data_IF_959839085572
#
_entry.id   IF_959839085572
#
_cell.length_a   1.000
_cell.length_b   1.000
_cell.length_c   1.000
_cell.angle_alpha   90.00
_cell.angle_beta   90.00
_cell.angle_gamma   90.00
#
_symmetry.space_group_name_H-M   'P 1'
#
loop_
_entity.id
_entity.type
_entity.pdbx_description
1 polymer ?
#
# COMPACT_ATOMS: atom_id res chain seq x y z
N UNK A 1 13.79 3.12 9.39
CA UNK A 1 12.56 3.10 9.96
C UNK A 1 11.39 3.79 9.47
N UNK A 2 10.14 3.02 10.20
CA UNK A 2 9.12 3.39 9.22
C UNK A 2 8.39 5.00 9.34
N UNK A 3 7.66 5.10 8.78
CA UNK A 3 7.16 6.38 8.70
C UNK A 3 5.48 6.08 9.30
N UNK A 4 4.99 7.09 10.47
CA UNK A 4 3.40 7.22 10.47
C UNK A 4 2.93 6.88 9.39
N UNK A 5 1.46 6.68 9.61
CA UNK A 5 0.45 6.86 8.36
C UNK A 5 0.06 8.77 7.93
N UNK A 6 0.45 8.99 9.14
CA UNK A 6 -0.07 10.57 9.32
C UNK A 6 1.05 11.55 8.71
N UNK A 7 2.40 10.93 8.70
CA UNK A 7 3.42 11.65 8.37
C UNK A 7 2.91 11.51 6.66
N UNK A 8 2.60 10.52 6.34
CA UNK A 8 2.78 9.94 4.95
C UNK A 8 1.51 11.28 4.51
N UNK A 9 0.22 10.64 4.83
CA UNK A 9 -0.80 11.85 4.63
C UNK A 9 -0.37 13.35 4.35
N UNK A 10 0.32 13.69 5.70
CA UNK A 10 0.82 15.12 5.25
C UNK A 10 1.74 15.30 4.40
N UNK A 11 2.62 14.74 3.88
CA UNK A 11 3.60 14.50 2.51
C UNK A 11 2.52 14.46 1.33
N UNK A 12 1.25 14.08 1.33
CA UNK A 12 0.53 14.09 -0.08
C UNK A 12 0.17 15.49 -0.89
N UNK A 13 0.02 14.82 -2.28
CA UNK A 13 0.22 16.88 -2.69
C UNK A 13 -1.91 16.93 -2.89
N UNK A 14 -1.82 17.90 -2.36
CA UNK A 14 -3.54 18.09 -2.98
C UNK A 14 -4.09 18.19 -3.54
N UNK A 15 -4.93 17.50 -4.37
CA UNK A 15 -5.52 18.31 -5.97
C UNK A 15 -5.36 19.13 -6.26
N UNK A 16 -4.69 19.75 -7.15
CA UNK A 16 -3.81 21.61 -7.94
C UNK A 16 -4.69 21.48 -9.30
N UNK A 17 -4.59 22.60 -10.08
CA UNK A 17 -5.08 22.60 -10.91
C UNK A 17 -3.49 21.99 -11.66
N UNK A 18 -2.70 21.30 -11.79
CA UNK A 18 -0.99 21.22 -11.66
C UNK A 18 -1.11 19.68 -12.34
N UNK A 19 -2.43 18.97 -12.58
CA UNK A 19 -2.05 17.95 -12.93
C UNK A 19 -2.00 16.45 -11.97
N UNK A 20 -1.70 17.40 -10.96
CA UNK A 20 -1.93 15.98 -9.60
C UNK A 20 -3.47 15.52 -8.94
N UNK A 21 -3.91 14.55 -9.48
CA UNK A 21 -5.32 14.36 -8.78
C UNK A 21 -4.94 13.56 -7.59
N UNK A 22 -6.16 14.06 -6.55
CA UNK A 22 -6.27 13.23 -5.05
C UNK A 22 -7.48 13.15 -4.75
N UNK A 23 -8.19 12.31 -5.23
CA UNK A 23 -9.79 12.07 -4.28
C UNK A 23 -9.76 12.11 -2.99
N UNK A 24 -10.67 12.89 -2.35
CA UNK A 24 -11.06 13.08 -0.48
C UNK A 24 -12.03 11.61 -0.68
N UNK A 25 -12.38 10.62 -1.64
CA UNK A 25 -12.42 9.26 -1.03
C UNK A 25 -11.12 8.71 -0.65
N UNK A 26 -11.32 7.49 0.03
CA UNK A 26 -9.88 6.93 0.83
C UNK A 26 -10.21 5.49 -0.70
N UNK A 27 -9.52 5.38 -0.65
CA UNK A 27 -9.21 3.84 -1.51
C UNK A 27 -8.93 2.99 -0.49
N UNK A 28 -9.36 1.63 -0.55
CA UNK A 28 -8.88 0.74 0.04
C UNK A 28 -9.30 -0.59 -0.88
N UNK A 29 -7.80 -0.69 -1.03
CA UNK A 29 -7.20 -1.87 -2.24
C UNK A 29 -7.42 -3.16 -1.21
N UNK A 30 -7.47 -4.51 -2.30
CA UNK A 30 -7.76 -5.65 -2.48
C UNK A 30 -6.89 -6.49 -1.63
N UNK A 31 -6.57 -7.23 -0.75
CA UNK A 31 -5.66 -8.08 0.09
C UNK A 31 -6.02 -9.40 -0.36
N UNK A 32 -4.79 -10.46 -0.66
CA UNK A 32 -5.29 -11.96 -0.56
C UNK A 32 -3.72 -11.84 0.93
N UNK A 33 -4.42 -12.80 1.66
CA UNK A 33 -3.61 -13.65 2.49
C UNK A 33 -3.31 -15.23 2.41
N UNK A 34 -2.37 -15.47 2.56
CA UNK A 34 -2.03 -17.14 2.43
C UNK A 34 -0.99 -17.52 3.52
N UNK A 35 -0.97 -18.47 4.31
CA UNK A 35 0.22 -18.83 4.98
C UNK A 35 0.92 -20.12 4.30
N UNK A 36 2.00 -20.08 4.30
CA UNK A 36 3.18 -20.74 3.56
C UNK A 36 4.12 -21.70 4.77
N UNK A 37 4.89 -22.80 4.84
CA UNK A 37 5.66 -23.27 5.50
C UNK A 37 6.58 -22.52 6.20
N UNK A 38 7.55 -21.56 5.68
CA UNK A 38 8.02 -20.57 6.13
C UNK A 38 7.01 -19.79 6.39
N UNK A 39 6.16 -19.24 6.31
CA UNK A 39 5.47 -17.92 6.70
C UNK A 39 3.86 -17.42 6.30
N UNK A 40 4.44 -16.26 5.69
CA UNK A 40 3.02 -15.76 4.91
C UNK A 40 3.16 -15.40 3.58
N UNK A 41 2.23 -15.18 2.59
CA UNK A 41 2.72 -14.64 1.28
C UNK A 41 1.14 -13.47 2.03
N UNK A 42 1.53 -12.01 1.14
CA UNK A 42 0.42 -11.19 1.06
C UNK A 42 0.70 -10.85 0.21
N UNK A 43 -0.96 -10.44 -1.10
CA UNK A 43 -0.53 -9.99 -2.25
C UNK A 43 -1.80 -9.09 -2.39
N UNK A 44 -1.00 -7.79 -2.51
CA UNK A 44 -2.15 -6.67 -2.66
C UNK A 44 -2.39 -5.93 -4.14
N UNK A 45 -3.43 -5.95 -4.33
CA UNK A 45 -3.84 -5.03 -5.35
C UNK A 45 -3.59 -3.66 -5.60
N UNK A 46 -2.21 -3.06 -6.55
CA UNK A 46 -1.80 -1.48 -6.16
C UNK A 46 -1.23 -1.29 -7.73
N UNK A 47 -2.18 -1.23 -8.50
CA UNK A 47 -1.97 -0.97 -9.75
C UNK A 47 -1.79 1.07 -9.95
N UNK A 48 -0.53 1.43 -10.52
CA UNK A 48 -0.68 2.20 -10.70
C UNK A 48 0.08 3.42 -9.48
N UNK A 49 0.30 2.63 -7.85
CA UNK A 49 1.02 3.10 -7.01
C UNK A 49 2.50 3.04 -7.33
N UNK A 50 3.52 4.08 -7.31
CA UNK A 50 5.07 4.20 -7.22
C UNK A 50 5.37 3.70 -5.95
N UNK A 51 6.01 2.16 -6.02
CA UNK A 51 6.99 1.47 -5.58
C UNK A 51 7.86 2.28 -4.10
N UNK A 52 8.46 3.11 -4.89
CA UNK A 52 9.45 3.97 -3.81
C UNK A 52 8.51 4.77 -2.85
N UNK A 53 7.13 4.99 -2.95
CA UNK A 53 6.27 5.66 -1.90
C UNK A 53 5.51 4.48 -1.47
N UNK A 54 5.60 3.06 -0.84
CA UNK A 54 4.70 2.71 -0.41
C UNK A 54 6.03 2.50 0.95
N UNK A 55 4.70 2.25 1.94
CA UNK A 55 5.48 2.14 3.48
C UNK A 55 4.87 0.36 4.40
N UNK A 56 6.04 -0.27 4.32
CA UNK A 56 5.55 -1.63 4.96
C UNK A 56 5.89 -1.46 6.39
N UNK A 57 4.90 -1.99 7.37
CA UNK A 57 5.70 -1.87 8.80
C UNK A 57 4.90 -3.39 9.53
N UNK A 58 6.00 -3.91 10.04
CA UNK A 58 5.38 -4.77 10.55
C UNK A 58 5.76 -4.55 12.24
N UNK A 59 4.32 -5.30 12.99
CA UNK A 59 4.59 -4.37 14.83
C UNK A 59 3.45 -5.84 15.41
N UNK A 60 4.10 -6.62 16.44
CA UNK A 60 3.55 -7.37 16.51
C UNK A 60 3.12 -8.27 15.97
N UNK A 61 1.41 -8.49 15.49
CA UNK A 61 1.07 -9.48 14.70
C UNK A 61 0.17 -8.61 13.57
N UNK A 62 1.02 -7.58 13.58
CA UNK A 62 0.07 -6.90 12.76
C UNK A 62 1.11 -6.04 11.26
N UNK A 63 0.76 -6.39 9.98
CA UNK A 63 1.59 -5.57 8.78
C UNK A 63 0.94 -4.70 8.33
N UNK A 64 1.46 -3.15 8.14
CA UNK A 64 0.36 -2.55 7.66
C UNK A 64 1.21 -2.12 6.38
N UNK A 65 0.58 -1.31 5.46
CA UNK A 65 0.81 -1.27 3.80
C UNK A 65 0.12 0.13 4.05
N UNK A 66 1.03 1.22 3.37
CA UNK A 66 0.50 2.62 3.16
C UNK A 66 1.14 3.14 1.85
N UNK A 67 0.43 3.57 1.45
CA UNK A 67 1.06 4.57 0.07
C UNK A 67 -0.26 5.84 -0.36
N UNK A 68 -0.05 6.20 -1.47
CA UNK A 68 -0.59 6.75 -2.25
C UNK A 68 -0.99 6.16 -3.54
N UNK A 69 -1.30 6.60 -4.36
CA UNK A 69 -2.13 6.56 -6.05
C UNK A 69 -2.34 8.24 -7.03
N UNK A 70 -1.86 8.67 -7.39
CA UNK A 70 -1.92 9.96 -7.95
C UNK A 70 -1.97 9.77 -9.29
N UNK A 71 -2.76 10.68 -9.75
CA UNK A 71 -3.29 11.18 -11.60
C UNK A 71 -2.10 12.02 -11.49
N UNK A 72 -1.23 11.11 -12.34
CA UNK A 72 0.24 12.27 -13.03
C UNK A 72 -0.14 12.04 -14.41
N UNK A 73 -1.19 11.73 -14.94
CA UNK A 73 -1.16 11.68 -16.57
C UNK A 73 -0.97 12.93 -17.49
N UNK A 74 -1.33 14.31 -16.40
CA UNK A 74 -1.21 15.53 -17.40
C UNK A 74 -0.84 16.61 -16.35
N UNK A 75 -0.35 17.30 -17.28
CA UNK A 75 0.66 18.91 -16.44
C UNK A 75 -0.76 19.92 -16.91
N UNK A 76 -1.46 19.55 -18.15
CA UNK A 76 -2.43 21.11 -18.13
C UNK A 76 -3.54 21.05 -17.50
N UNK A 77 -4.47 22.21 -17.17
CA UNK A 77 -5.29 22.22 -17.14
C UNK A 77 -6.30 21.54 -17.96
N UNK A 78 -7.29 20.51 -17.53
CA UNK A 78 -8.36 19.61 -18.31
C UNK A 78 -9.71 19.63 -17.70
N UNK A 79 -10.36 19.44 -18.30
CA UNK A 79 -12.20 19.44 -17.95
C UNK A 79 -12.20 18.13 -17.96
N UNK A 80 -12.73 17.61 -16.74
CA UNK A 80 -13.09 16.20 -16.72
C UNK A 80 -14.16 16.04 -16.69
N UNK A 81 -14.53 14.75 -17.89
CA UNK A 81 -16.15 14.34 -18.46
C UNK A 81 -16.21 13.01 -17.57
N UNK A 82 -15.47 12.16 -17.10
CA UNK A 82 -15.78 10.69 -16.30
C UNK A 82 -14.70 10.27 -15.62
N UNK A 83 -14.73 10.56 -14.10
CA UNK A 83 -13.86 9.85 -13.40
C UNK A 83 -14.60 9.24 -11.96
N UNK A 84 -13.60 7.76 -12.62
CA UNK A 84 -14.34 6.51 -11.88
C UNK A 84 -13.19 5.95 -10.93
N UNK A 85 -11.71 6.14 -11.70
CA UNK A 85 -10.30 5.66 -10.71
C UNK A 85 -10.43 6.63 -9.65
N UNK A 86 -10.34 6.01 -8.56
CA UNK A 86 -9.73 6.60 -7.17
C UNK A 86 -8.41 6.77 -7.22
N UNK A 87 -7.58 7.97 -6.97
CA UNK A 87 -6.84 8.42 -6.92
C UNK A 87 -6.07 8.74 -5.47
N UNK A 88 -5.65 8.22 -4.84
CA UNK A 88 -6.04 8.35 -3.02
C UNK A 88 -4.81 8.08 -2.39
N UNK A 89 -5.18 8.43 -0.90
CA UNK A 89 -4.11 7.74 -0.53
C UNK A 89 -4.65 6.35 0.42
N UNK A 90 -3.71 5.61 1.08
CA UNK A 90 -4.59 4.40 1.43
C UNK A 90 -3.92 3.80 2.31
N UNK A 91 -4.34 2.73 3.08
CA UNK A 91 -3.59 1.99 4.31
C UNK A 91 -4.27 0.90 4.49
N UNK A 92 -3.69 -0.14 4.26
CA UNK A 92 -3.99 -1.61 4.46
C UNK A 92 -3.61 -1.86 5.91
N UNK A 93 -4.06 -2.80 6.60
CA UNK A 93 -3.61 -3.52 8.22
C UNK A 93 -4.29 -4.64 7.99
N UNK A 94 -2.86 -5.86 7.76
CA UNK A 94 -3.23 -7.23 7.88
C UNK A 94 -3.13 -7.58 9.74
N UNK A 95 -4.18 -8.49 10.29
CA UNK A 95 -3.71 -9.00 12.08
C UNK A 95 -3.54 -10.26 11.63
N UNK A 96 -2.71 -10.99 11.98
CA UNK A 96 -1.99 -12.44 11.83
C UNK A 96 -2.58 -13.23 13.20
N UNK A 97 -2.74 -14.61 12.63
CA UNK A 97 -2.84 -15.23 14.40
C UNK A 97 -2.10 -15.19 15.03
N UNK A 98 -0.88 -15.07 14.90
CA UNK A 98 0.50 -14.84 15.74
C UNK A 98 0.98 -13.75 15.48
N UNK A 99 2.32 -13.31 16.08
CA UNK A 99 3.43 -12.60 15.57
C UNK A 99 3.99 -12.58 14.69
N UNK A 100 4.20 -11.40 13.78
CA UNK A 100 5.30 -11.47 12.73
C UNK A 100 6.39 -10.30 12.62
N UNK A 101 6.31 -9.91 13.82
CA UNK A 101 7.10 -8.54 14.13
C UNK A 101 8.66 -9.43 14.02
N UNK A 102 9.73 -9.14 13.45
CA UNK A 102 11.29 -9.59 12.98
C UNK A 102 11.30 -10.64 12.05
N UNK A 103 9.98 -10.65 11.33
CA UNK A 103 10.00 -11.82 10.03
C UNK A 103 10.62 -10.99 9.18
N UNK A 104 11.88 -11.88 8.44
CA UNK A 104 12.47 -11.61 7.00
C UNK A 104 11.20 -10.83 5.87
N UNK A 105 11.10 -9.94 5.15
CA UNK A 105 10.14 -9.49 4.25
C UNK A 105 10.79 -9.45 2.98
N UNK A 106 10.80 -10.25 1.75
CA UNK A 106 10.61 -10.22 0.50
C UNK A 106 9.93 -9.48 -0.28
N UNK A 107 10.27 -8.33 -0.76
CA UNK A 107 8.83 -8.16 -1.75
C UNK A 107 9.26 -7.68 -3.05
N UNK A 108 8.40 -7.74 -3.63
CA UNK A 108 8.06 -7.49 -5.39
C UNK A 108 7.29 -6.40 -5.50
N UNK A 109 6.94 -6.08 -6.76
CA UNK A 109 6.51 -4.96 -7.45
C UNK A 109 6.04 -5.51 -8.50
N UNK A 110 4.96 -6.23 -9.08
CA UNK A 110 4.68 -6.55 -10.32
C UNK A 110 3.44 -6.55 -11.31
N UNK A 111 3.58 -6.05 -12.52
CA UNK A 111 1.84 -5.58 -12.91
C UNK A 111 1.00 -5.07 -11.87
N UNK A 112 1.12 -4.18 -11.31
CA UNK A 112 0.08 -3.81 -10.35
C UNK A 112 -0.23 -4.48 -9.18
N UNK A 113 0.65 -5.71 -8.95
CA UNK A 113 0.78 -6.26 -7.68
C UNK A 113 1.92 -6.02 -6.27
N UNK A 114 1.56 -5.72 -5.57
CA UNK A 114 2.06 -5.72 -4.18
C UNK A 114 2.78 -7.03 -3.46
N UNK A 115 3.62 -7.92 -4.04
CA UNK A 115 3.54 -9.60 -3.55
C UNK A 115 4.73 -9.26 -2.29
N UNK A 116 4.51 -9.57 -0.90
CA UNK A 116 5.02 -9.74 0.29
C UNK A 116 5.20 -11.11 0.26
N UNK A 117 6.71 -11.48 1.09
CA UNK A 117 7.06 -13.28 1.43
C UNK A 117 7.10 -12.76 2.88
N UNK A 118 6.91 -12.85 4.04
CA UNK A 118 7.08 -12.65 5.32
C UNK A 118 7.98 -14.26 5.52
N UNK A 119 9.06 -14.10 5.66
CA UNK A 119 9.58 -15.41 6.36
C UNK A 119 9.75 -15.37 7.54
N UNK A 120 9.34 -16.41 8.49
CA UNK A 120 9.33 -16.64 9.65
C UNK A 120 9.45 -18.08 10.13
N UNK A 121 10.50 -18.17 11.13
CA UNK A 121 11.19 -19.34 11.71
C UNK A 121 10.56 -20.09 12.21
N UNK A 122 9.46 -18.84 13.33
CA UNK A 122 8.44 -19.17 14.11
C UNK A 122 7.32 -19.75 13.65
N UNK A 123 6.87 -21.58 14.56
CA UNK A 123 5.74 -21.84 14.09
C UNK A 123 4.20 -21.11 14.60
N UNK A 124 3.50 -20.43 13.60
CA UNK A 124 2.54 -20.10 14.02
C UNK A 124 0.99 -21.11 14.17
N UNK A 125 0.85 -21.70 15.82
CA UNK A 125 0.10 -22.20 16.14
C UNK A 125 -1.69 -22.05 15.85
#
# INVERSE_FOLDING_TARGET
MARSIEHYLRMMPKASGRGLRCTERLWYPSADVYRTRGGWIVKVELAGVSADQLEVVLEGDTLRIAGSRLDETHTESVFYHQLEITYSRFEKTIRFPCPVEGARIESRYKDGLLILHLLSPEECE
#
